data_IF_628659613849
#
_entry.id   IF_628659613849
#
_cell.length_a   1.000
_cell.length_b   1.000
_cell.length_c   1.000
_cell.angle_alpha   90.00
_cell.angle_beta   90.00
_cell.angle_gamma   90.00
#
_symmetry.space_group_name_H-M   'P 1'
#
loop_
_entity.id
_entity.type
_entity.pdbx_description
1 polymer ?
#
# COMPACT_ATOMS: atom_id res chain seq x y z
N UNK A 1 9.90 14.23 -49.62
CA UNK A 1 9.13 13.06 -49.65
C UNK A 1 10.06 12.52 -50.60
N UNK A 2 9.48 12.49 -51.91
CA UNK A 2 9.74 11.84 -53.71
C UNK A 2 11.04 12.06 -53.86
N UNK A 3 11.95 13.02 -52.96
CA UNK A 3 13.72 13.33 -53.81
C UNK A 3 14.27 12.61 -52.87
N UNK A 4 13.94 12.30 -51.62
CA UNK A 4 14.67 11.63 -50.78
C UNK A 4 14.57 9.92 -51.29
N UNK A 5 13.00 9.50 -51.71
CA UNK A 5 12.93 8.26 -51.88
C UNK A 5 13.49 7.73 -53.40
N UNK A 6 14.39 8.84 -54.60
CA UNK A 6 14.85 8.72 -55.23
C UNK A 6 16.24 8.67 -55.24
N UNK A 7 16.88 9.44 -54.08
CA UNK A 7 18.68 9.28 -53.53
C UNK A 7 18.22 7.83 -52.86
N UNK A 8 17.61 7.05 -51.99
CA UNK A 8 17.62 6.30 -51.05
C UNK A 8 17.61 5.25 -51.92
N UNK A 9 16.93 4.68 -53.19
CA UNK A 9 16.80 4.20 -53.82
C UNK A 9 18.58 3.78 -54.63
N UNK A 10 18.95 4.89 -55.01
CA UNK A 10 20.64 5.12 -55.41
C UNK A 10 21.43 4.67 -54.62
N UNK A 11 21.48 5.15 -53.74
CA UNK A 11 22.26 4.97 -52.74
C UNK A 11 22.29 3.20 -51.64
N UNK A 12 21.05 3.03 -51.90
CA UNK A 12 21.00 1.58 -51.54
C UNK A 12 20.81 2.01 -49.86
N UNK A 13 20.20 2.42 -49.00
CA UNK A 13 19.98 2.63 -47.86
C UNK A 13 18.15 2.75 -47.27
N UNK A 14 17.46 2.02 -47.96
CA UNK A 14 16.39 1.70 -47.49
C UNK A 14 16.39 1.05 -46.65
N UNK A 15 16.86 -0.28 -45.93
CA UNK A 15 17.05 -0.90 -45.27
C UNK A 15 17.89 0.37 -43.61
N UNK A 16 18.41 1.13 -44.20
CA UNK A 16 19.21 1.94 -42.55
C UNK A 16 17.94 2.41 -43.03
N UNK A 17 17.15 3.83 -43.32
CA UNK A 17 15.91 4.68 -42.99
C UNK A 17 15.16 3.78 -42.34
N UNK A 18 14.84 2.40 -42.24
CA UNK A 18 13.95 1.64 -41.98
C UNK A 18 14.13 1.45 -40.74
N UNK A 19 14.71 0.75 -40.20
CA UNK A 19 15.88 0.93 -38.85
C UNK A 19 15.86 2.53 -38.09
N UNK A 20 16.09 3.42 -38.93
CA UNK A 20 16.37 4.30 -38.38
C UNK A 20 14.90 5.12 -37.86
N UNK A 21 14.21 4.99 -38.72
CA UNK A 21 12.37 5.15 -38.51
C UNK A 21 11.60 3.92 -37.23
N UNK A 22 12.49 3.05 -37.26
CA UNK A 22 11.40 1.92 -36.20
C UNK A 22 12.66 2.50 -34.49
N UNK A 23 14.02 2.96 -34.53
CA UNK A 23 14.60 3.69 -33.68
C UNK A 23 14.12 5.21 -33.06
N UNK A 24 13.73 5.98 -34.10
CA UNK A 24 12.97 7.38 -33.83
C UNK A 24 11.67 7.05 -33.32
N UNK A 25 10.79 6.23 -33.63
CA UNK A 25 9.67 5.99 -32.73
C UNK A 25 9.88 5.46 -31.26
N UNK A 26 11.17 4.64 -31.21
CA UNK A 26 11.44 4.06 -29.85
C UNK A 26 11.80 5.71 -29.04
N UNK A 27 12.31 6.24 -29.56
CA UNK A 27 13.15 7.37 -28.97
C UNK A 27 11.47 8.61 -28.85
N UNK A 28 11.40 8.33 -29.47
CA UNK A 28 10.16 9.77 -29.41
C UNK A 28 9.03 9.12 -28.14
N UNK A 29 9.02 7.67 -27.76
CA UNK A 29 8.01 6.98 -27.24
C UNK A 29 8.79 6.90 -25.50
N UNK A 30 9.88 6.52 -25.56
CA UNK A 30 11.17 7.05 -24.35
C UNK A 30 10.43 8.49 -23.45
N UNK A 31 10.82 9.12 -24.88
CA UNK A 31 11.08 10.93 -24.62
C UNK A 31 9.51 11.00 -23.96
N UNK A 32 8.36 10.45 -24.45
CA UNK A 32 7.07 10.62 -23.54
C UNK A 32 6.77 9.95 -22.40
N UNK A 33 7.51 9.29 -22.00
CA UNK A 33 7.36 8.23 -20.94
C UNK A 33 7.95 9.10 -20.28
N UNK A 34 9.26 9.77 -20.28
CA UNK A 34 9.91 10.42 -19.02
C UNK A 34 9.05 11.69 -18.52
N UNK A 35 8.29 12.30 -20.18
CA UNK A 35 8.26 13.75 -19.53
C UNK A 35 6.33 13.29 -18.42
N UNK A 36 6.07 11.91 -18.98
CA UNK A 36 4.79 11.85 -17.80
C UNK A 36 5.45 11.31 -16.72
N UNK A 37 6.72 10.49 -16.77
CA UNK A 37 6.95 10.74 -15.22
C UNK A 37 7.40 11.45 -14.45
N UNK A 38 8.28 13.00 -14.91
CA UNK A 38 8.70 13.67 -14.52
C UNK A 38 7.45 14.70 -14.39
N UNK A 39 5.92 15.33 -15.24
CA UNK A 39 4.75 15.40 -14.45
C UNK A 39 4.56 14.89 -13.18
N UNK A 40 4.41 13.42 -13.30
CA UNK A 40 3.90 12.64 -11.89
C UNK A 40 4.92 12.72 -10.70
N UNK A 41 6.47 13.18 -11.11
CA UNK A 41 7.29 12.95 -10.20
C UNK A 41 6.91 14.55 -9.40
N UNK A 42 6.55 15.88 -10.11
CA UNK A 42 6.14 17.03 -9.72
C UNK A 42 5.13 17.12 -8.88
N UNK A 43 4.06 16.16 -9.54
CA UNK A 43 2.70 16.32 -8.27
C UNK A 43 2.49 15.43 -7.28
N UNK A 44 3.56 14.14 -7.40
CA UNK A 44 3.70 13.30 -6.07
C UNK A 44 4.77 14.00 -4.90
N UNK A 45 5.73 14.81 -5.53
CA UNK A 45 6.21 15.77 -4.67
C UNK A 45 5.71 16.71 -4.26
N UNK A 46 4.40 17.31 -4.35
CA UNK A 46 3.38 18.78 -3.36
C UNK A 46 2.59 17.51 -2.08
N UNK A 47 2.62 16.47 -2.84
CA UNK A 47 1.79 15.30 -1.68
C UNK A 47 2.81 14.79 -0.73
N UNK A 48 4.00 14.60 -1.28
CA UNK A 48 5.01 13.76 -0.76
C UNK A 48 5.55 14.40 1.53
N UNK A 49 5.72 15.77 1.10
CA UNK A 49 5.66 15.73 2.56
C UNK A 49 4.56 15.51 3.33
N UNK A 50 3.25 15.82 3.32
CA UNK A 50 2.23 15.50 3.71
C UNK A 50 1.75 14.05 3.77
N UNK A 51 1.99 13.16 2.77
CA UNK A 51 2.02 11.81 2.92
C UNK A 51 2.82 11.30 3.67
N UNK A 52 4.41 11.43 3.69
CA UNK A 52 5.42 11.21 4.45
C UNK A 52 4.77 11.64 6.04
N UNK A 53 4.29 12.65 6.25
CA UNK A 53 4.15 12.86 8.01
C UNK A 53 2.85 12.13 8.26
N UNK A 54 1.75 11.87 7.57
CA UNK A 54 0.68 10.89 7.68
C UNK A 54 0.83 9.65 7.95
N UNK A 55 2.08 8.94 7.13
CA UNK A 55 2.73 7.65 7.22
C UNK A 55 3.22 7.95 8.75
N UNK A 56 4.28 8.60 9.08
CA UNK A 56 5.42 8.83 10.25
C UNK A 56 4.66 8.96 11.47
N UNK A 57 3.15 8.64 10.89
CA UNK A 57 2.02 9.42 12.48
C UNK A 57 1.25 8.12 12.61
N UNK A 58 0.88 7.16 11.33
CA UNK A 58 0.66 5.66 11.35
C UNK A 58 1.51 4.94 11.99
N UNK A 59 2.93 4.82 11.84
CA UNK A 59 4.01 4.41 12.40
C UNK A 59 4.15 4.21 13.44
N UNK A 60 4.28 5.49 13.92
CA UNK A 60 4.47 5.45 15.50
C UNK A 60 3.62 4.86 16.53
N UNK A 61 2.63 4.40 16.12
CA UNK A 61 1.85 3.77 16.54
C UNK A 61 2.14 2.27 16.28
N UNK A 62 1.58 1.40 17.11
CA UNK A 62 1.55 -0.57 16.39
C UNK A 62 0.46 -0.16 16.53
N UNK A 63 -0.10 -0.59 15.26
CA UNK A 63 -1.51 -0.95 15.03
C UNK A 63 -1.85 -2.61 14.53
N UNK A 64 -2.33 -3.16 15.66
CA UNK A 64 -2.72 -4.14 15.42
C UNK A 64 -4.40 -4.38 15.30
N UNK A 65 -5.05 -5.69 14.53
CA UNK A 65 -6.29 -6.02 14.82
C UNK A 65 -6.51 -6.43 16.16
N UNK A 66 -7.96 -5.99 16.40
CA UNK A 66 -8.60 -6.04 17.68
C UNK A 66 -7.98 -4.81 18.64
N UNK A 67 -6.32 -4.37 18.81
CA UNK A 67 -6.08 -3.43 19.73
C UNK A 67 -7.31 -3.09 20.46
N UNK A 68 -8.11 -2.28 19.64
CA UNK A 68 -9.02 -1.28 19.70
C UNK A 68 -9.86 -1.81 20.78
N UNK A 69 -10.61 -2.57 20.97
CA UNK A 69 -11.59 -3.86 21.35
C UNK A 69 -11.03 -3.96 22.71
N UNK A 70 -9.47 -4.50 22.32
CA UNK A 70 -8.54 -4.82 23.84
C UNK A 70 -9.14 -3.63 24.75
N UNK A 71 -8.42 -2.40 24.28
CA UNK A 71 -8.12 -1.38 24.89
C UNK A 71 -9.40 -0.75 25.65
N UNK A 72 -10.37 -0.83 24.74
CA UNK A 72 -11.73 -0.38 25.12
C UNK A 72 -12.56 -0.90 26.52
N UNK A 73 -12.35 -2.25 26.67
CA UNK A 73 -12.26 -3.04 27.32
C UNK A 73 -11.75 -2.97 28.45
N UNK A 74 -10.49 -2.97 28.39
CA UNK A 74 -9.89 -2.49 29.92
C UNK A 74 -9.46 -1.04 30.05
N UNK A 75 -10.26 -0.32 29.90
CA UNK A 75 -10.27 1.12 30.21
C UNK A 75 -11.69 1.29 31.00
N UNK A 76 -12.77 0.25 30.38
CA UNK A 76 -14.56 0.57 31.24
C UNK A 76 -13.75 0.02 32.12
N UNK A 77 -12.92 -1.50 32.19
CA UNK A 77 -12.57 -1.94 33.69
C UNK A 77 -11.94 -1.00 34.70
N UNK A 78 -10.95 -0.30 33.91
CA UNK A 78 -10.39 0.33 34.82
C UNK A 78 -10.97 1.58 35.09
N UNK A 79 -11.81 2.24 34.35
CA UNK A 79 -12.71 3.25 34.99
C UNK A 79 -13.51 3.28 35.57
N UNK A 80 -14.34 1.94 35.76
CA UNK A 80 -15.58 1.24 36.70
C UNK A 80 -15.45 0.53 37.68
N UNK A 81 -13.40 1.02 37.83
CA UNK A 81 -13.40 -0.06 38.59
C UNK A 81 -13.69 -0.05 40.24
N UNK A 82 -13.98 1.01 40.91
CA UNK A 82 -14.56 1.44 42.16
C UNK A 82 -15.95 0.73 42.57
N UNK A 83 -16.98 0.57 41.83
CA UNK A 83 -18.28 0.54 41.25
C UNK A 83 -18.47 -1.22 40.94
N UNK A 84 -17.31 -1.67 39.92
CA UNK A 84 -16.87 -3.35 40.20
C UNK A 84 -16.21 -3.83 41.40
N UNK A 85 -15.66 -3.07 42.26
CA UNK A 85 -15.09 -3.81 43.66
C UNK A 85 -16.66 -4.15 44.37
N UNK A 86 -17.30 -3.13 44.49
CA UNK A 86 -17.81 -2.67 45.14
C UNK A 86 -19.37 -3.67 44.66
N UNK A 87 -20.03 -4.36 43.80
CA UNK A 87 -20.65 -5.13 43.44
C UNK A 87 -20.50 -6.18 43.60
N UNK A 88 -18.78 -6.97 43.33
CA UNK A 88 -18.22 -8.14 43.44
C UNK A 88 -18.10 -8.21 44.92
N UNK A 89 -17.86 -7.29 45.75
CA UNK A 89 -17.81 -7.51 47.83
C UNK A 89 -19.07 -8.06 47.86
N UNK A 90 -20.19 -7.18 47.17
CA UNK A 90 -21.90 -7.57 47.78
C UNK A 90 -21.75 -9.23 47.14
N UNK A 91 -21.65 -9.70 46.06
CA UNK A 91 -21.81 -10.82 45.30
C UNK A 91 -20.88 -11.45 46.56
N UNK A 92 -19.95 -11.61 46.75
CA UNK A 92 -19.03 -12.26 47.53
C UNK A 92 -19.53 -12.33 49.27
N UNK A 93 -19.94 -11.52 49.60
CA UNK A 93 -20.83 -11.39 50.45
C UNK A 93 -22.40 -12.10 50.82
N UNK A 94 -22.54 -12.36 49.58
CA UNK A 94 -24.34 -12.97 49.65
C UNK A 94 -23.89 -14.02 49.26
N UNK A 95 -22.28 -14.72 48.98
CA UNK A 95 -22.24 -16.54 48.69
C UNK A 95 -21.78 -16.64 50.03
N UNK A 96 -20.80 -16.24 50.69
CA UNK A 96 -20.32 -16.46 51.78
C UNK A 96 -20.81 -16.25 53.43
N UNK A 97 -21.96 -15.36 53.54
CA UNK A 97 -22.23 -14.97 54.78
C UNK A 97 -22.80 -15.99 55.95
N UNK A 98 -22.27 -15.82 57.21
CA UNK A 98 -22.01 -17.13 57.71
C UNK A 98 -23.69 -17.34 57.81
N UNK A 99 -24.88 -16.29 58.16
CA UNK A 99 -25.63 -16.98 58.89
C UNK A 99 -27.00 -16.78 57.41
N UNK A 100 -26.63 -15.39 56.03
CA UNK A 100 -27.49 -15.82 55.40
C UNK A 100 -27.35 -16.34 54.10
N UNK A 101 -25.83 -16.74 54.04
CA UNK A 101 -25.14 -16.91 52.83
C UNK A 101 -25.79 -18.28 51.96
N UNK A 102 -25.89 -18.00 50.45
CA UNK A 102 -26.30 -18.95 49.49
C UNK A 102 -25.56 -20.52 49.79
N UNK A 103 -24.31 -20.20 49.65
CA UNK A 103 -23.59 -21.56 50.52
C UNK A 103 -24.22 -22.29 51.61
N UNK A 104 -24.40 -22.00 52.35
CA UNK A 104 -24.69 -21.89 54.08
C UNK A 104 -26.10 -22.91 53.65
N UNK A 105 -26.43 -21.79 52.94
CA UNK A 105 -28.62 -22.16 53.31
C UNK A 105 -28.42 -23.35 51.75
N UNK A 106 -27.59 -23.71 51.23
CA UNK A 106 -27.48 -24.89 50.24
C UNK A 106 -26.81 -25.88 51.14
N UNK A 107 -26.29 -25.42 51.62
CA UNK A 107 -25.56 -26.84 52.26
C UNK A 107 -26.51 -27.69 53.41
N UNK A 108 -27.56 -26.82 54.04
CA UNK A 108 -28.27 -27.10 55.13
C UNK A 108 -29.86 -28.16 53.88
N UNK A 109 -29.91 -27.11 52.81
CA UNK A 109 -30.90 -27.80 51.23
C UNK A 109 -30.40 -29.40 51.52
N UNK A 110 -29.24 -29.47 51.02
CA UNK A 110 -28.47 -31.10 50.48
C UNK A 110 -28.34 -31.81 51.91
N UNK A 111 -28.45 -31.78 52.83
CA UNK A 111 -28.37 -32.18 54.74
C UNK A 111 -30.07 -32.61 54.45
N UNK A 112 -30.94 -31.60 53.96
CA UNK A 112 -32.37 -32.44 54.01
C UNK A 112 -33.11 -33.51 52.69
N UNK A 113 -32.04 -32.89 52.09
CA UNK A 113 -32.95 -33.75 50.89
C UNK A 113 -31.80 -34.97 51.31
N UNK A 114 -30.80 -35.00 51.40
CA UNK A 114 -30.31 -36.37 51.68
C UNK A 114 -31.07 -37.67 52.57
N UNK A 115 -31.39 -36.85 53.97
CA UNK A 115 -32.32 -37.78 54.74
C UNK A 115 -33.69 -37.92 54.13
N UNK A 116 -34.06 -37.25 53.10
CA UNK A 116 -35.07 -37.37 52.36
C UNK A 116 -34.46 -38.71 51.40
N UNK A 117 -33.92 -38.96 50.35
CA UNK A 117 -33.17 -39.57 49.86
C UNK A 117 -33.25 -40.88 50.03
N UNK A 118 -33.53 -41.67 51.10
CA UNK A 118 -33.96 -42.70 51.96
C UNK A 118 -35.12 -43.31 52.12
N UNK A 119 -36.42 -42.26 51.12
CA UNK A 119 -37.61 -42.36 51.32
C UNK A 119 -38.05 -43.41 49.82
N UNK A 120 -37.65 -42.70 48.96
CA UNK A 120 -37.60 -43.05 47.50
C UNK A 120 -36.98 -42.10 46.19
N UNK A 121 -36.70 -43.35 45.31
CA UNK A 121 -36.08 -42.94 44.19
C UNK A 121 -36.09 -41.39 43.88
N UNK A 122 -37.17 -41.29 43.65
CA UNK A 122 -37.33 -39.63 43.08
C UNK A 122 -37.00 -38.74 44.00
N UNK A 123 -36.39 -39.00 45.27
CA UNK A 123 -35.87 -37.91 46.02
C UNK A 123 -34.81 -38.07 46.23
N UNK A 124 -33.84 -39.53 46.05
CA UNK A 124 -32.68 -39.15 45.11
C UNK A 124 -32.43 -38.68 44.52
N UNK A 125 -32.70 -38.42 43.35
CA UNK A 125 -32.81 -37.51 41.95
C UNK A 125 -32.38 -36.27 42.59
N UNK A 126 -33.72 -36.03 43.37
CA UNK A 126 -33.50 -34.56 43.90
C UNK A 126 -32.17 -33.76 44.48
N UNK A 127 -31.95 -34.86 45.64
CA UNK A 127 -30.50 -34.80 46.37
C UNK A 127 -29.20 -34.66 45.39
N UNK A 128 -29.28 -35.52 44.65
CA UNK A 128 -27.84 -35.62 43.17
C UNK A 128 -28.01 -34.09 42.70
N UNK A 129 -29.25 -33.52 42.07
CA UNK A 129 -29.37 -32.13 41.27
C UNK A 129 -29.08 -31.04 42.50
N UNK A 130 -29.16 -31.09 43.57
CA UNK A 130 -29.10 -30.35 44.60
C UNK A 130 -27.54 -30.27 45.12
N UNK A 131 -27.04 -31.43 45.21
CA UNK A 131 -25.91 -31.98 45.30
C UNK A 131 -24.40 -31.36 44.11
N UNK A 132 -25.34 -31.74 42.94
CA UNK A 132 -24.17 -30.87 41.83
C UNK A 132 -24.39 -29.44 41.25
N UNK A 133 -25.48 -29.21 42.19
CA UNK A 133 -25.83 -27.43 42.32
C UNK A 133 -25.09 -26.73 43.71
N UNK A 134 -24.78 -27.21 44.42
CA UNK A 134 -23.87 -27.18 45.42
C UNK A 134 -22.57 -27.00 44.76
N UNK A 135 -21.81 -27.91 44.59
CA UNK A 135 -19.91 -28.01 43.25
C UNK A 135 -20.61 -26.74 42.67
N UNK A 136 -21.15 -26.38 41.43
CA UNK A 136 -21.46 -25.33 40.61
C UNK A 136 -21.57 -23.84 41.28
N UNK A 137 -22.04 -23.51 42.52
CA UNK A 137 -21.72 -22.76 43.74
C UNK A 137 -20.78 -22.31 44.19
N UNK A 138 -19.78 -23.95 44.61
CA UNK A 138 -18.59 -23.36 45.43
C UNK A 138 -17.55 -22.55 43.83
N UNK A 139 -17.83 -23.47 42.80
CA UNK A 139 -16.75 -22.80 41.74
C UNK A 139 -17.28 -21.64 41.27
N UNK A 140 -18.67 -20.78 41.12
CA UNK A 140 -18.87 -19.81 41.17
C UNK A 140 -18.32 -18.73 42.68
N UNK A 141 -18.47 -19.29 43.68
CA UNK A 141 -18.26 -18.67 44.47
C UNK A 141 -16.10 -18.47 44.55
N UNK A 142 -15.45 -19.32 44.40
CA UNK A 142 -14.17 -19.49 44.00
C UNK A 142 -13.92 -18.24 43.00
N UNK A 143 -14.53 -18.22 41.87
CA UNK A 143 -14.54 -17.41 40.84
C UNK A 143 -14.61 -15.60 40.82
N UNK A 144 -15.56 -15.46 41.91
CA UNK A 144 -15.95 -13.96 42.56
C UNK A 144 -14.92 -13.65 43.22
N UNK A 145 -13.95 -14.85 44.52
CA UNK A 145 -13.01 -14.61 45.09
C UNK A 145 -11.71 -14.32 44.00
N UNK A 146 -11.31 -14.88 43.03
CA UNK A 146 -9.97 -14.47 42.67
C UNK A 146 -10.70 -13.09 41.83
N UNK A 147 -11.92 -12.65 41.20
CA UNK A 147 -11.87 -11.18 40.85
C UNK A 147 -11.72 -10.40 41.62
N UNK A 148 -12.46 -10.41 42.53
CA UNK A 148 -12.43 -9.51 44.47
C UNK A 148 -10.36 -9.37 44.26
N UNK A 149 -10.20 -10.78 44.50
CA UNK A 149 -8.20 -10.62 44.89
C UNK A 149 -7.43 -10.00 43.35
N UNK A 150 -8.34 -9.90 42.13
CA UNK A 150 -7.17 -9.76 41.22
C UNK A 150 -7.60 -7.86 40.75
N UNK A 151 -8.78 -7.18 41.23
CA UNK A 151 -9.11 -6.19 41.53
C UNK A 151 -7.89 -5.45 42.32
N UNK A 152 -6.89 -4.17 41.34
CA UNK A 152 -5.87 -3.40 41.91
C UNK A 152 -6.55 -2.50 40.77
N UNK A 153 -6.92 -1.54 41.87
CA UNK A 153 -6.64 0.06 41.29
C UNK A 153 -5.30 0.63 40.96
N UNK A 154 -5.46 0.70 39.49
CA UNK A 154 -4.35 1.12 38.92
C UNK A 154 -4.28 2.55 38.14
N UNK A 155 -4.24 3.99 38.85
CA UNK A 155 -4.29 4.74 38.37
C UNK A 155 -3.12 5.36 37.02
N UNK A 156 -1.86 5.06 36.98
CA UNK A 156 -1.24 4.89 35.75
C UNK A 156 -1.44 4.21 35.22
N UNK A 157 -2.32 3.08 34.85
CA UNK A 157 -2.31 1.81 33.80
C UNK A 157 -3.85 2.62 33.23
N UNK A 158 -4.86 3.47 33.96
CA UNK A 158 -5.55 3.86 33.65
C UNK A 158 -5.92 5.21 32.80
N UNK A 159 -4.74 5.73 32.98
CA UNK A 159 -3.75 7.01 31.92
C UNK A 159 -3.37 6.56 30.88
N UNK A 160 -2.67 5.73 31.33
CA UNK A 160 -1.55 5.02 29.78
C UNK A 160 -2.96 4.37 28.91
N UNK A 161 -3.69 3.76 29.28
CA UNK A 161 -4.51 3.05 28.43
C UNK A 161 -6.03 4.78 28.26
N UNK A 162 -6.31 5.55 28.85
CA UNK A 162 -6.78 6.40 28.03
C UNK A 162 -5.96 6.99 26.95
N UNK A 163 -4.60 7.45 27.26
CA UNK A 163 -3.64 8.23 26.38
C UNK A 163 -4.27 7.61 25.11
N UNK A 164 -3.44 6.12 24.73
CA UNK A 164 -3.46 5.26 23.61
C UNK A 164 -4.80 5.25 23.23
N UNK A 165 -5.82 5.46 23.36
CA UNK A 165 -7.72 5.43 23.03
C UNK A 165 -7.98 7.09 22.25
N UNK A 166 -7.25 8.04 22.85
CA UNK A 166 -7.14 9.14 22.27
C UNK A 166 -6.50 9.62 21.39
N UNK A 167 -5.33 9.00 20.97
CA UNK A 167 -4.35 8.72 20.09
C UNK A 167 -4.94 8.02 18.89
N UNK A 168 -5.72 6.68 19.41
CA UNK A 168 -6.42 6.06 18.27
C UNK A 168 -7.28 7.11 17.42
N UNK A 169 -8.03 6.99 18.52
CA UNK A 169 -9.63 7.88 18.04
C UNK A 169 -9.25 8.78 17.22
N UNK A 170 -8.16 9.83 17.57
CA UNK A 170 -7.82 11.07 16.68
C UNK A 170 -7.14 10.58 15.36
N UNK A 171 -6.43 9.51 15.64
CA UNK A 171 -6.16 8.72 13.84
C UNK A 171 -7.81 8.52 12.95
N UNK A 172 -8.26 7.59 13.63
CA UNK A 172 -9.85 7.48 13.18
C UNK A 172 -10.38 8.28 12.36
N UNK A 173 -10.35 9.19 13.31
CA UNK A 173 -11.42 10.57 13.08
C UNK A 173 -10.28 11.55 12.09
N UNK A 174 -8.60 11.08 12.12
CA UNK A 174 -8.52 12.38 10.72
C UNK A 174 -8.41 11.55 9.66
N UNK A 175 -8.11 9.96 9.63
CA UNK A 175 -8.14 9.37 8.78
C UNK A 175 -10.03 9.21 8.25
N UNK A 176 -10.51 9.13 8.84
CA UNK A 176 -12.36 9.17 8.40
C UNK A 176 -12.95 7.83 8.46
N UNK A 177 -12.40 6.59 9.02
CA UNK A 177 -12.37 5.61 9.14
C UNK A 177 -13.10 4.99 11.00
N UNK A 178 -13.41 4.19 10.40
CA UNK A 178 -14.60 3.68 11.98
C UNK A 178 -13.13 2.28 12.61
N UNK A 179 -12.33 1.51 11.86
CA UNK A 179 -11.56 0.67 12.42
C UNK A 179 -10.14 0.39 12.35
N UNK A 180 -9.52 -0.29 12.96
CA UNK A 180 -8.01 -0.45 12.89
C UNK A 180 -7.81 -0.81 11.37
N UNK A 181 -8.38 -1.75 11.10
CA UNK A 181 -7.98 -2.49 9.59
C UNK A 181 -7.97 -1.60 8.28
N UNK A 182 -9.13 -0.70 8.52
CA UNK A 182 -9.01 0.38 7.41
C UNK A 182 -8.16 1.29 8.04
N UNK A 183 -7.57 1.72 9.14
CA UNK A 183 -5.98 2.54 9.27
C UNK A 183 -5.00 1.76 8.75
N UNK A 184 -4.74 0.32 8.99
CA UNK A 184 -3.44 -0.34 8.33
C UNK A 184 -3.59 -0.17 6.69
N UNK A 185 -5.17 -0.24 6.06
CA UNK A 185 -4.89 0.02 4.79
C UNK A 185 -4.57 1.16 4.26
N UNK A 186 -4.96 2.19 4.69
CA UNK A 186 -4.28 3.42 4.59
C UNK A 186 -3.09 3.88 4.81
N UNK A 187 -2.05 2.97 5.82
CA UNK A 187 -0.68 3.21 6.47
C UNK A 187 -0.38 2.62 4.78
N UNK A 188 -0.30 1.36 4.51
CA UNK A 188 -0.12 0.74 3.58
C UNK A 188 -0.01 1.52 1.63
N UNK A 189 -1.11 1.70 2.06
CA UNK A 189 -1.09 2.40 0.35
C UNK A 189 -0.54 3.82 0.56
N UNK A 190 -0.53 4.42 1.58
CA UNK A 190 0.67 5.63 2.10
C UNK A 190 2.28 5.54 1.70
N UNK A 191 2.15 4.18 2.38
CA UNK A 191 3.69 3.69 1.88
C UNK A 191 4.08 3.42 0.75
N UNK A 192 3.48 2.66 -0.15
CA UNK A 192 3.07 2.62 -1.01
C UNK A 192 3.56 3.86 -1.94
N UNK A 193 2.75 4.98 -2.14
CA UNK A 193 2.78 5.87 -2.64
C UNK A 193 4.44 6.59 -1.84
N UNK A 194 4.85 6.66 -1.26
CA UNK A 194 5.89 7.57 -0.54
C UNK A 194 6.98 6.73 -1.08
N UNK A 195 7.49 5.40 -0.86
CA UNK A 195 8.02 4.93 -1.53
C UNK A 195 8.57 4.68 -3.39
N UNK A 196 7.22 4.56 -3.65
CA UNK A 196 7.03 4.93 -5.44
C UNK A 196 7.76 6.68 -5.67
N UNK A 197 7.15 7.37 -4.81
CA UNK A 197 7.55 8.70 -5.38
C UNK A 197 9.14 8.70 -4.82
N UNK A 198 10.03 8.11 -3.70
CA UNK A 198 11.23 8.24 -3.45
C UNK A 198 12.64 7.24 -4.27
N UNK A 199 11.34 6.54 -5.31
CA UNK A 199 12.13 5.79 -6.35
C UNK A 199 12.22 6.21 -7.85
N UNK A 200 10.97 6.96 -7.98
CA UNK A 200 10.92 7.94 -9.20
C UNK A 200 12.20 8.42 -9.40
N UNK A 201 13.22 9.00 -8.44
CA UNK A 201 14.04 9.84 -9.02
C UNK A 201 15.85 9.14 -9.95
N UNK A 202 14.95 7.52 -9.08
CA UNK A 202 16.08 6.18 -9.84
C UNK A 202 15.53 6.07 -11.23
N UNK A 203 14.44 5.98 -10.91
CA UNK A 203 13.39 5.83 -12.48
C UNK A 203 13.66 6.33 -13.50
N UNK A 204 13.62 7.52 -13.07
CA UNK A 204 14.15 8.53 -14.32
C UNK A 204 15.80 8.93 -14.85
N UNK A 205 16.83 8.40 -13.69
CA UNK A 205 17.73 8.37 -14.45
C UNK A 205 17.97 7.49 -15.10
N UNK A 206 17.80 5.61 -14.83
CA UNK A 206 17.40 5.41 -16.02
C UNK A 206 16.91 5.32 -17.16
N UNK A 207 15.91 6.11 -17.27
CA UNK A 207 15.06 6.64 -18.44
C UNK A 207 15.84 7.81 -18.85
N UNK A 208 16.40 8.12 -18.58
CA UNK A 208 17.27 9.57 -19.35
C UNK A 208 18.48 8.71 -19.83
N UNK A 209 19.27 7.49 -19.28
CA UNK A 209 20.11 7.12 -19.80
C UNK A 209 19.93 6.48 -21.43
N UNK A 210 18.53 5.31 -21.38
CA UNK A 210 17.95 4.93 -22.27
C UNK A 210 17.85 5.64 -23.16
N UNK A 211 17.25 6.93 -23.12
CA UNK A 211 17.15 7.85 -24.14
C UNK A 211 18.53 8.34 -24.66
N UNK A 212 19.67 8.52 -23.73
CA UNK A 212 20.94 8.86 -24.67
C UNK A 212 21.34 7.97 -25.42
N UNK A 213 21.32 6.56 -24.90
CA UNK A 213 21.91 5.10 -25.99
C UNK A 213 20.81 5.80 -26.68
N UNK A 214 19.70 5.99 -26.75
CA UNK A 214 18.77 5.19 -28.49
C UNK A 214 19.43 6.89 -29.02
N UNK A 215 19.29 7.99 -28.50
CA UNK A 215 20.17 8.94 -29.87
C UNK A 215 21.49 8.60 -30.22
N UNK A 216 22.12 7.92 -29.78
CA UNK A 216 23.76 7.29 -30.01
C UNK A 216 22.95 6.78 -31.26
N UNK A 217 22.33 5.89 -31.05
CA UNK A 217 21.99 4.87 -32.22
C UNK A 217 21.38 5.71 -33.03
N UNK A 218 20.24 6.38 -32.74
CA UNK A 218 19.68 7.27 -33.68
C UNK A 218 21.03 8.21 -34.60
N UNK A 219 21.82 8.97 -34.24
CA UNK A 219 23.05 9.93 -34.48
C UNK A 219 23.46 8.47 -34.89
N UNK A 220 24.28 7.44 -35.02
CA UNK A 220 25.61 6.92 -35.96
C UNK A 220 24.62 6.15 -37.05
N UNK A 221 23.38 5.65 -36.94
CA UNK A 221 22.74 5.61 -38.17
C UNK A 221 22.28 6.61 -39.20
N UNK A 222 22.08 8.25 -38.11
CA UNK A 222 22.12 9.08 -39.50
C UNK A 222 22.86 8.91 -40.36
N UNK A 223 24.02 9.23 -40.03
CA UNK A 223 25.56 9.71 -40.26
C UNK A 223 25.71 8.27 -41.75
N UNK A 224 25.42 7.19 -41.05
CA UNK A 224 25.46 6.47 -42.47
C UNK A 224 24.37 6.91 -43.35
N UNK A 225 23.39 6.89 -43.19
CA UNK A 225 22.55 7.64 -44.53
C UNK A 225 22.66 8.65 -44.75
N UNK A 226 23.06 9.61 -44.15
CA UNK A 226 23.94 10.86 -44.48
C UNK A 226 25.17 10.59 -45.84
N UNK A 227 26.14 9.59 -45.27
CA UNK A 227 27.13 9.44 -45.92
C UNK A 227 27.01 8.53 -47.29
N UNK A 228 26.61 7.51 -47.11
CA UNK A 228 25.36 6.85 -48.35
C UNK A 228 25.22 7.58 -49.13
N UNK A 229 24.09 8.68 -48.70
CA UNK A 229 23.29 9.54 -49.85
C UNK A 229 24.32 10.64 -50.59
N UNK A 230 25.27 10.79 -49.86
CA UNK A 230 26.25 11.93 -50.37
C UNK A 230 27.12 11.12 -51.45
N UNK A 231 27.59 10.23 -51.22
CA UNK A 231 28.55 9.46 -52.03
C UNK A 231 27.57 9.43 -53.23
N UNK A 232 26.17 8.87 -53.69
CA UNK A 232 25.28 8.57 -54.34
C UNK A 232 25.20 9.74 -55.79
N UNK A 233 25.65 11.14 -54.67
CA UNK A 233 24.87 12.40 -55.44
C UNK A 233 25.74 12.55 -56.89
N UNK A 234 26.84 12.33 -56.47
CA UNK A 234 27.61 12.67 -58.33
C UNK A 234 27.08 11.21 -59.10
N UNK A 235 26.79 10.09 -58.89
CA UNK A 235 26.11 8.93 -60.22
C UNK A 235 25.38 9.73 -60.80
N UNK A 236 24.11 10.33 -59.56
CA UNK A 236 22.58 10.78 -59.97
C UNK A 236 22.98 12.10 -60.95
N UNK A 237 23.41 12.99 -60.57
CA UNK A 237 24.14 14.40 -61.11
C UNK A 237 24.63 14.11 -62.77
N UNK A 238 25.94 13.02 -62.60
CA UNK A 238 26.08 12.40 -63.67
C UNK A 238 24.84 12.08 -64.70
N UNK A 239 24.07 11.04 -64.27
CA UNK A 239 22.88 10.33 -64.94
C UNK A 239 21.94 11.59 -65.69
N UNK A 240 21.73 12.40 -64.79
CA UNK A 240 20.90 13.45 -65.18
C UNK A 240 21.60 14.11 -65.77
N UNK A 241 22.96 14.71 -65.87
CA UNK A 241 23.23 15.17 -67.04
C UNK A 241 23.19 14.94 -68.27
N UNK A 242 23.55 13.47 -68.53
CA UNK A 242 23.96 12.72 -70.04
C UNK A 242 22.19 12.87 -70.24
N UNK A 243 21.25 12.77 -69.53
CA UNK A 243 20.00 12.41 -70.17
C UNK A 243 19.27 13.85 -70.56
N UNK A 244 19.74 15.04 -69.48
CA UNK A 244 19.96 16.38 -70.23
C UNK A 244 19.97 16.88 -71.43
N UNK A 245 21.49 15.93 -71.51
CA UNK A 245 22.43 16.57 -73.15
C UNK A 245 21.98 15.71 -74.29
N UNK A 246 20.94 14.41 -74.06
CA UNK A 246 20.01 13.52 -75.11
C UNK A 246 18.67 14.41 -75.29
N UNK A 247 18.10 15.09 -74.44
CA UNK A 247 16.78 15.86 -74.86
C UNK A 247 17.67 17.60 -75.33
N UNK A 248 18.66 17.87 -75.63
CA UNK A 248 18.88 18.92 -76.56
C UNK A 248 19.00 20.30 -75.31
N UNK A 249 19.74 19.86 -74.15
CA UNK A 249 19.55 21.07 -72.96
C UNK A 249 21.10 20.95 -72.96
N UNK A 250 22.26 20.87 -73.26
CA UNK A 250 23.39 20.72 -73.14
C UNK A 250 24.16 21.45 -72.04
N UNK A 251 23.93 22.85 -72.03
CA UNK A 251 24.09 23.24 -70.68
C UNK A 251 23.09 23.82 -69.38
N UNK A 252 22.59 22.82 -69.21
CA UNK A 252 22.07 22.72 -67.67
C UNK A 252 22.77 22.44 -66.62
N UNK A 253 22.98 22.62 -65.79
CA UNK A 253 23.57 22.11 -64.25
C UNK A 253 22.23 21.89 -63.36
N UNK A 254 22.90 20.64 -62.30
CA UNK A 254 22.51 20.19 -61.38
C UNK A 254 22.97 20.23 -60.26
N UNK A 255 22.38 20.57 -59.27
CA UNK A 255 23.39 20.95 -57.92
C UNK A 255 22.08 20.11 -56.98
N UNK A 256 22.72 18.93 -56.66
CA UNK A 256 21.61 18.54 -55.11
C UNK A 256 22.73 18.91 -53.71
N UNK A 257 22.47 18.77 -52.92
CA UNK A 257 22.81 18.81 -51.45
C UNK A 257 22.30 18.44 -50.28
N UNK A 258 23.04 17.75 -49.51
CA UNK A 258 22.16 17.20 -48.11
C UNK A 258 22.69 17.67 -47.19
N UNK A 259 22.02 18.23 -46.12
CA UNK A 259 22.47 19.02 -45.02
C UNK A 259 22.26 18.06 -43.73
N UNK A 260 22.96 18.15 -42.50
CA UNK A 260 22.61 17.40 -41.88
C UNK A 260 22.03 18.50 -40.89
N UNK A 261 20.95 17.72 -39.76
CA UNK A 261 19.98 18.92 -38.72
C UNK A 261 20.18 17.80 -37.56
N UNK A 262 20.01 18.81 -36.71
CA UNK A 262 20.14 18.34 -34.99
C UNK A 262 18.80 18.26 -34.64
N UNK A 263 17.69 18.08 -35.63
CA UNK A 263 16.65 17.61 -35.02
C UNK A 263 16.16 16.19 -35.92
N UNK A 264 15.76 15.17 -35.35
CA UNK A 264 15.33 14.07 -35.94
C UNK A 264 13.90 14.07 -37.03
N UNK A 265 13.95 13.83 -38.20
CA UNK A 265 13.64 14.00 -38.87
C UNK A 265 13.30 12.18 -39.40
N UNK A 266 11.27 12.09 -40.02
CA UNK A 266 11.63 10.83 -40.24
C UNK A 266 11.79 10.11 -41.88
N UNK A 267 12.75 11.01 -42.62
CA UNK A 267 13.73 10.39 -43.40
C UNK A 267 14.84 10.50 -43.59
N UNK A 268 15.37 10.43 -41.67
CA UNK A 268 16.77 9.89 -41.60
C UNK A 268 17.83 11.21 -41.70
#
# INVERSE_FOLDING_TARGET
DFQFQVIDVLANVLDDVSKYKNFLDAFKRLNLELENLKAQKAESLKELDYNSFLLQELEAISLQPGDLETLEEEYETLNNIEEINEHLTVAHQLLSDEQTGVLNVLTQLKSHAQKLAAFSGKYQELFERIASTSIELDDLYSEVEAFVEALEANPNRLEEVSAKLEVLNNLLKKHSVGTIEELIEIREALKTSVSFTENLDETIALKEREITEMANQLDSIAGVIHKKRTDAIPGLVSALKNLLETLGMPQSQFKIEVVLSEDYYVNG
#
